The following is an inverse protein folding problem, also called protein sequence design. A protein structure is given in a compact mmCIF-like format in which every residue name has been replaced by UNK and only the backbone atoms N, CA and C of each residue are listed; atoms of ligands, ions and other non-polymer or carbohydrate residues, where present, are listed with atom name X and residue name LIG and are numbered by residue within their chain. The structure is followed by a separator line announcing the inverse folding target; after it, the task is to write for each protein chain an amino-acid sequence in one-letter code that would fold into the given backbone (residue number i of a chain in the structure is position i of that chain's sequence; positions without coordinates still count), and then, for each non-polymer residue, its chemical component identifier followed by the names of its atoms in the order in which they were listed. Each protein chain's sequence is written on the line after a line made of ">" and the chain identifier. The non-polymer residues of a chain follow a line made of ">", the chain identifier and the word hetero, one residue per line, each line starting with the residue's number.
data_IF_288422514659
#
_entry.id   IF_288422514659
#
_cell.length_a   1.000
_cell.length_b   1.000
_cell.length_c   1.000
_cell.angle_alpha   90.00
_cell.angle_beta   90.00
_cell.angle_gamma   90.00
#
_symmetry.space_group_name_H-M   'P 1'
#
loop_
_entity.id
_entity.type
_entity.pdbx_description
1 polymer ?
#
# COMPACT_ATOMS: atom_id res chain seq x y z
N UNK A 1 -16.94 23.71 -32.97
CA UNK A 1 -16.67 24.35 -32.05
C UNK A 1 -16.31 23.07 -30.74
N UNK A 2 -15.23 23.41 -30.01
CA UNK A 2 -15.21 21.90 -29.00
C UNK A 2 -16.25 22.52 -27.64
N UNK A 3 -16.83 21.90 -27.35
CA UNK A 3 -17.54 22.23 -25.97
C UNK A 3 -16.55 21.46 -24.42
N UNK A 4 -16.36 21.63 -23.62
CA UNK A 4 -15.75 20.89 -22.64
C UNK A 4 -16.84 20.77 -21.64
N UNK A 5 -17.18 19.32 -21.24
CA UNK A 5 -18.22 19.29 -20.47
C UNK A 5 -16.96 18.38 -19.10
N UNK A 6 -17.70 19.01 -18.23
CA UNK A 6 -17.06 18.25 -16.66
C UNK A 6 -17.94 16.58 -16.33
N UNK A 7 -16.72 15.84 -16.39
CA UNK A 7 -17.79 14.63 -16.03
C UNK A 7 -17.21 14.19 -14.99
N UNK A 8 -18.10 13.87 -13.82
CA UNK A 8 -17.58 12.99 -12.54
C UNK A 8 -17.86 11.49 -12.77
N UNK A 9 -17.22 10.93 -11.77
CA UNK A 9 -17.27 9.56 -11.81
C UNK A 9 -17.85 9.32 -9.91
N UNK A 10 -19.29 8.91 -10.37
CA UNK A 10 -19.94 9.15 -9.24
C UNK A 10 -19.14 7.10 -8.25
N UNK A 11 -19.37 7.47 -7.30
CA UNK A 11 -18.49 6.67 -6.06
C UNK A 11 -16.72 6.10 -7.05
N UNK A 12 -15.98 6.97 -7.52
CA UNK A 12 -14.81 7.21 -7.61
C UNK A 12 -13.98 6.21 -6.64
N UNK A 13 -13.90 6.93 -5.37
CA UNK A 13 -13.47 6.32 -4.31
C UNK A 13 -13.40 4.81 -3.88
N UNK A 14 -14.81 4.76 -3.81
CA UNK A 14 -15.00 3.13 -3.29
C UNK A 14 -14.65 2.39 -4.31
N UNK A 15 -14.83 2.48 -5.66
CA UNK A 15 -14.74 1.83 -6.95
C UNK A 15 -13.43 1.49 -6.62
N UNK A 16 -12.25 2.55 -6.86
CA UNK A 16 -10.89 2.19 -7.07
C UNK A 16 -10.48 1.48 -5.50
N UNK A 17 -10.68 1.68 -4.70
CA UNK A 17 -10.84 1.28 -3.30
C UNK A 17 -11.11 -0.33 -3.29
N UNK A 18 -12.18 -1.13 -3.94
CA UNK A 18 -12.73 -2.03 -3.69
C UNK A 18 -11.90 -2.76 -4.62
N UNK A 19 -11.13 -2.04 -5.57
CA UNK A 19 -10.44 -2.66 -7.37
C UNK A 19 -9.27 -3.25 -6.64
N UNK A 20 -8.84 -1.91 -5.86
CA UNK A 20 -7.09 -2.71 -5.52
C UNK A 20 -7.13 -2.92 -4.18
N UNK A 21 -8.32 -3.75 -3.55
CA UNK A 21 -8.06 -4.73 -2.77
C UNK A 21 -8.15 -5.87 -3.63
N UNK A 22 -9.14 -6.03 -4.29
CA UNK A 22 -9.03 -7.34 -4.89
C UNK A 22 -7.40 -7.31 -6.00
N UNK A 23 -7.21 -6.75 -6.61
CA UNK A 23 -6.28 -6.89 -7.43
C UNK A 23 -4.32 -7.62 -6.17
N UNK A 24 -4.64 -6.74 -4.90
CA UNK A 24 -3.80 -7.22 -3.76
C UNK A 24 -4.71 -8.65 -3.25
N UNK A 25 -5.95 -8.71 -3.72
CA UNK A 25 -6.10 -10.36 -2.99
C UNK A 25 -5.39 -11.58 -4.03
N UNK A 26 -6.03 -11.10 -5.58
CA UNK A 26 -5.66 -11.88 -6.46
C UNK A 26 -4.41 -12.19 -7.04
N UNK A 27 -3.17 -11.41 -6.04
CA UNK A 27 -2.12 -10.99 -6.25
C UNK A 27 -1.60 -10.18 -7.82
N UNK A 28 -2.92 -9.94 -8.14
CA UNK A 28 -2.62 -9.31 -10.22
C UNK A 28 -2.08 -8.17 -9.90
N UNK A 29 -1.19 -8.11 -10.90
CA UNK A 29 -0.05 -7.08 -11.16
C UNK A 29 0.62 -6.41 -10.11
N UNK A 30 1.56 -7.29 -9.16
CA UNK A 30 2.09 -6.78 -7.93
C UNK A 30 3.70 -6.85 -8.52
N UNK A 31 4.27 -6.13 -7.70
CA UNK A 31 5.59 -6.11 -8.49
C UNK A 31 6.88 -5.45 -7.44
N UNK A 32 6.42 -6.06 -6.26
CA UNK A 32 7.10 -5.97 -4.90
C UNK A 32 7.05 -7.00 -4.44
N UNK A 33 7.94 -7.47 -3.15
CA UNK A 33 7.63 -8.55 -2.26
C UNK A 33 7.93 -8.29 -1.16
N UNK A 34 7.09 -8.14 0.28
CA UNK A 34 7.79 -7.53 1.51
C UNK A 34 7.84 -8.58 2.33
N UNK A 35 8.76 -9.18 2.76
CA UNK A 35 9.49 -10.03 3.46
C UNK A 35 9.34 -9.77 4.94
N UNK A 36 8.93 -10.67 5.65
CA UNK A 36 8.98 -10.26 6.90
C UNK A 36 8.92 -11.88 8.09
N UNK A 37 10.49 -11.77 8.68
CA UNK A 37 10.78 -13.18 9.08
C UNK A 37 10.15 -14.89 7.94
N UNK A 38 9.22 -15.64 8.46
CA UNK A 38 8.63 -16.62 7.71
C UNK A 38 7.48 -16.12 7.38
N UNK A 39 6.91 -15.05 7.07
CA UNK A 39 5.96 -14.53 6.14
C UNK A 39 6.10 -13.63 4.61
N UNK A 40 5.69 -13.57 3.68
CA UNK A 40 5.81 -12.66 2.68
C UNK A 40 4.70 -12.35 1.48
N UNK A 41 4.58 -10.87 1.61
CA UNK A 41 3.64 -10.12 0.98
C UNK A 41 3.80 -9.58 -0.09
N UNK A 42 3.07 -9.74 -0.86
CA UNK A 42 2.76 -9.18 -2.24
C UNK A 42 2.28 -7.87 -2.54
N UNK A 43 2.75 -7.18 -3.22
CA UNK A 43 2.14 -5.35 -2.69
C UNK A 43 2.64 -4.87 -4.05
N UNK A 44 1.94 -4.04 -4.54
CA UNK A 44 2.22 -2.89 -5.26
C UNK A 44 3.26 -1.65 -5.13
N UNK A 45 3.80 -1.32 -5.81
CA UNK A 45 4.91 -0.36 -5.51
C UNK A 45 4.15 1.03 -5.58
N UNK A 46 3.36 1.43 -6.38
CA UNK A 46 2.29 2.32 -6.58
C UNK A 46 1.75 2.74 -5.35
N UNK A 47 0.97 1.21 -4.85
CA UNK A 47 -0.04 2.09 -3.78
C UNK A 47 0.96 2.29 -2.30
N UNK A 48 1.57 1.16 -2.33
CA UNK A 48 2.99 1.26 -0.86
C UNK A 48 3.24 3.02 -1.21
N UNK A 49 3.39 3.23 -2.22
CA UNK A 49 4.19 4.64 -2.15
C UNK A 49 3.38 5.65 -2.16
N UNK A 50 2.43 5.67 -2.43
CA UNK A 50 1.47 6.92 -2.35
C UNK A 50 0.78 6.95 -0.62
N UNK A 51 1.04 5.59 -0.28
CA UNK A 51 0.39 5.63 1.63
C UNK A 51 1.71 5.72 2.55
N UNK A 52 2.72 5.81 2.08
CA UNK A 52 4.23 6.11 2.79
C UNK A 52 5.23 6.80 2.54
N UNK A 53 5.73 7.07 3.28
CA UNK A 53 7.06 7.81 2.91
C UNK A 53 7.77 7.00 3.12
N UNK A 54 7.74 6.50 4.05
CA UNK A 54 8.75 5.12 4.14
C UNK A 54 8.99 4.12 3.13
N UNK A 55 7.86 3.32 2.20
CA UNK A 55 7.68 2.81 1.29
C UNK A 55 8.29 3.57 -0.10
N UNK A 56 7.91 4.71 0.06
CA UNK A 56 8.09 5.28 -1.13
C UNK A 56 9.81 5.99 -1.03
N UNK A 57 10.23 6.40 0.02
CA UNK A 57 11.63 6.52 0.05
C UNK A 57 12.70 5.11 -0.42
N UNK A 58 12.25 4.05 0.09
CA UNK A 58 13.08 2.72 0.42
C UNK A 58 12.47 2.16 -1.50
N UNK A 59 11.59 2.46 -1.89
CA UNK A 59 11.23 1.53 -3.27
C UNK A 59 11.65 2.69 -4.75
N UNK A 60 12.00 3.94 -4.28
CA UNK A 60 12.83 4.52 -4.98
C UNK A 60 14.44 4.62 -5.46
N UNK A 61 14.98 3.59 -4.21
CA UNK A 61 16.16 3.05 -4.83
C UNK A 61 15.97 1.51 -5.30
N UNK A 62 14.92 1.20 -5.76
CA UNK A 62 14.66 -0.21 -6.44
C UNK A 62 14.47 0.29 -7.72
N UNK A 63 14.50 1.22 -8.29
CA UNK A 63 13.61 1.51 -9.48
C UNK A 63 14.04 0.92 -10.91
N UNK A 64 15.17 0.61 -10.55
CA UNK A 64 15.70 -0.46 -12.01
C UNK A 64 15.64 -2.24 -11.63
N UNK A 65 15.08 -2.14 -10.63
CA UNK A 65 15.07 -3.97 -10.40
C UNK A 65 13.69 -4.15 -10.56
N UNK A 66 13.66 -5.37 -11.09
CA UNK A 66 12.01 -5.86 -11.36
C UNK A 66 11.87 -6.81 -10.45
N UNK A 67 10.60 -7.02 -9.24
CA UNK A 67 10.05 -7.26 -8.44
C UNK A 67 11.22 -7.20 -6.94
N UNK A 68 11.42 -6.44 -6.61
CA UNK A 68 12.50 -6.45 -5.99
C UNK A 68 11.85 -7.21 -4.47
N UNK A 69 12.68 -7.78 -3.55
CA UNK A 69 12.46 -8.42 -2.12
C UNK A 69 12.69 -7.43 -1.16
N UNK A 70 12.05 -6.43 -0.35
CA UNK A 70 12.48 -5.88 0.52
C UNK A 70 12.47 -6.38 2.26
N UNK A 71 13.77 -6.83 2.79
CA UNK A 71 13.54 -7.86 3.65
C UNK A 71 13.03 -6.36 5.17
N UNK A 72 11.98 -6.72 6.02
CA UNK A 72 11.81 -5.77 6.88
C UNK A 72 11.85 -6.10 7.95
N UNK A 73 13.30 -5.69 8.49
CA UNK A 73 14.17 -5.91 9.86
C UNK A 73 13.10 -5.60 11.20
N UNK A 74 12.89 -6.47 11.76
CA UNK A 74 13.14 -5.81 12.98
C UNK A 74 11.36 -5.20 13.65
N UNK A 75 10.96 -6.31 12.44
CA UNK A 75 9.04 -5.48 12.09
C UNK A 75 8.33 -7.23 12.27
N UNK A 76 7.72 -7.53 13.55
CA UNK A 76 6.46 -8.64 13.58
C UNK A 76 5.70 -8.74 12.13
N UNK A 77 5.49 -10.06 11.86
CA UNK A 77 5.10 -10.62 11.11
C UNK A 77 3.53 -9.58 10.59
N UNK A 78 2.77 -9.89 11.94
CA UNK A 78 1.63 -9.41 12.45
C UNK A 78 1.50 -8.09 12.14
N UNK A 79 2.72 -7.19 12.50
CA UNK A 79 2.75 -6.24 12.56
C UNK A 79 2.43 -5.29 10.98
N UNK A 80 3.52 -5.84 10.09
CA UNK A 80 3.54 -6.03 8.79
C UNK A 80 2.21 -6.44 8.10
N UNK A 81 1.67 -6.89 8.41
CA UNK A 81 0.64 -7.37 7.72
C UNK A 81 -0.38 -6.10 7.79
N UNK A 82 -0.55 -5.95 9.63
CA UNK A 82 -1.75 -4.66 9.50
C UNK A 82 -1.40 -3.62 8.87
N UNK A 83 -0.50 -3.02 8.62
CA UNK A 83 0.46 -1.87 7.89
C UNK A 83 -0.41 -2.11 6.37
N UNK A 84 0.07 -3.32 6.09
CA UNK A 84 -0.55 -3.69 4.37
C UNK A 84 -1.75 -3.56 4.33
N UNK A 85 -2.72 -4.07 5.28
CA UNK A 85 -3.68 -4.96 5.30
C UNK A 85 -4.44 -2.66 5.60
N UNK A 86 -3.91 -1.94 6.23
CA UNK A 86 -4.65 -0.89 6.92
C UNK A 86 -4.68 0.19 5.18
N UNK A 87 -3.18 0.21 4.55
CA UNK A 87 -3.15 0.61 3.28
C UNK A 87 -3.96 -0.02 2.24
N UNK A 88 -4.29 -1.06 2.03
CA UNK A 88 -5.40 -1.30 1.30
C UNK A 88 -6.55 -1.20 1.77
N UNK A 89 -7.16 -1.22 2.98
CA UNK A 89 -8.44 -1.39 3.34
C UNK A 89 -9.06 -0.45 4.19
N UNK A 90 -8.20 0.29 4.45
CA UNK A 90 -8.28 1.49 5.35
C UNK A 90 -8.85 1.30 6.73
N UNK A 91 -8.37 -0.02 7.31
CA UNK A 91 -8.51 -0.20 8.55
C UNK A 91 -7.35 -1.42 8.84
N UNK A 92 -7.45 -1.55 10.11
CA UNK A 92 -6.50 -2.49 10.92
C UNK A 92 -5.91 -2.15 11.98
N UNK A 93 -6.50 -3.35 12.90
CA UNK A 93 -5.80 -3.47 14.35
C UNK A 93 -4.19 -3.22 14.19
N UNK A 94 -3.77 -2.40 14.80
CA UNK A 94 -2.28 -2.25 15.47
C UNK A 94 -2.19 -0.95 15.63
N UNK A 95 -0.61 -1.13 16.98
CA UNK A 95 -1.05 0.57 17.26
C UNK A 95 -0.33 1.19 16.44
N UNK A 96 -1.15 2.11 17.09
CA UNK A 96 -0.99 3.65 16.43
C UNK A 96 0.47 4.04 16.13
N UNK A 97 1.21 3.84 16.89
CA UNK A 97 2.63 4.54 16.87
C UNK A 97 3.45 3.33 15.41
N UNK A 98 2.87 2.53 15.12
CA UNK A 98 3.21 1.32 14.02
C UNK A 98 2.48 2.35 12.78
N UNK A 99 1.55 2.73 12.99
CA UNK A 99 0.78 3.50 11.74
C UNK A 99 1.25 4.72 11.64
N UNK A 100 1.74 5.23 12.88
CA UNK A 100 2.74 6.31 12.23
C UNK A 100 3.92 6.59 11.97
N UNK A 101 4.56 5.33 11.89
CA UNK A 101 5.97 5.48 11.60
C UNK A 101 6.38 5.15 9.80
N UNK A 102 4.65 4.21 9.39
CA UNK A 102 5.00 3.82 8.12
C UNK A 102 4.05 4.23 6.98
N UNK A 103 3.15 5.36 7.76
CA UNK A 103 1.95 5.81 6.97
C UNK A 103 2.02 7.21 6.41
N UNK A 104 1.24 7.98 5.81
CA UNK A 104 1.07 9.39 5.56
C UNK A 104 -0.17 9.76 6.19
N UNK A 105 -0.44 9.53 7.64
CA UNK A 105 -1.69 9.31 9.01
C UNK A 105 -1.51 10.38 9.77
N UNK A 106 -2.37 11.25 9.69
CA UNK A 106 -2.41 12.69 10.74
C UNK A 106 -3.65 12.48 11.70
N UNK A 107 -4.16 11.71 11.37
CA UNK A 107 -5.14 11.42 12.13
C UNK A 107 -5.62 10.07 12.72
N UNK A 108 -5.58 9.35 13.82
CA UNK A 108 -5.59 8.15 13.88
C UNK A 108 -6.57 8.09 15.20
N UNK A 109 -7.72 7.51 15.28
CA UNK A 109 -8.39 7.62 16.06
C UNK A 109 -8.95 5.98 16.76
#
# INVERSE_FOLDING_TARGET
>A
MDENLSVQWSDFQSNISANFRGLRTESDFTDVTLVCKDKEFQAHKLILSASSTFFKTMLQRTTKQTDPIIFMRGVESKDLEAVVDFIYFGEAKVLQVILSEYLYVSNLS
#
